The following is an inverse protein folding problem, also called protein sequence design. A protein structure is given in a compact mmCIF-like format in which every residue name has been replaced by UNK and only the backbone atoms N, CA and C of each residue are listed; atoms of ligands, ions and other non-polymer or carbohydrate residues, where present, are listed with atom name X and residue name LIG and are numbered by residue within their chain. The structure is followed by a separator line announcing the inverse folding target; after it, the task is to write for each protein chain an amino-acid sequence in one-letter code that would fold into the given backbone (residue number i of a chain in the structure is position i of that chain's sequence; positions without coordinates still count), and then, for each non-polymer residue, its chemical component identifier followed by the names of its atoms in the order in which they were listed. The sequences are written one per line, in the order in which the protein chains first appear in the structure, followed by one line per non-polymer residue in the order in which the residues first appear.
data_IF_596148635548
#
_entry.id   IF_596148635548
#
_cell.length_a   1.000
_cell.length_b   1.000
_cell.length_c   1.000
_cell.angle_alpha   90.00
_cell.angle_beta   90.00
_cell.angle_gamma   90.00
#
_symmetry.space_group_name_H-M   'P 1'
#
loop_
_entity.id
_entity.type
_entity.pdbx_description
1 polymer ?
#
# COMPACT_ATOMS: atom_id res chain seq x y z
N UNK A 1 9.81 54.20 -9.29
CA UNK A 1 9.28 52.76 -8.47
C UNK A 1 10.70 51.55 -8.28
N UNK A 2 10.68 51.60 -6.95
CA UNK A 2 11.92 50.27 -6.25
C UNK A 2 11.52 48.79 -6.42
N UNK A 3 12.31 47.99 -6.86
CA UNK A 3 12.07 46.82 -6.22
C UNK A 3 11.79 46.63 -5.06
N UNK A 4 10.70 45.45 -4.47
CA UNK A 4 10.84 44.90 -3.15
C UNK A 4 11.88 44.27 -2.66
N UNK A 5 12.59 43.80 -1.78
CA UNK A 5 13.13 43.01 -0.59
C UNK A 5 12.93 41.71 -1.43
N UNK A 6 11.64 41.26 -1.42
CA UNK A 6 10.97 39.85 -2.14
C UNK A 6 11.64 39.48 -3.39
N UNK A 7 11.36 40.73 -4.35
CA UNK A 7 11.65 40.48 -5.89
C UNK A 7 13.10 40.45 -5.52
N UNK A 8 14.32 41.17 -4.82
CA UNK A 8 15.41 40.89 -5.31
C UNK A 8 16.12 40.00 -4.25
N UNK A 9 15.34 39.18 -3.58
CA UNK A 9 15.38 37.64 -2.76
C UNK A 9 15.12 36.89 -3.88
N UNK A 10 14.11 36.64 -4.94
CA UNK A 10 13.66 35.84 -5.61
C UNK A 10 14.67 35.34 -6.37
N UNK A 11 15.09 36.76 -7.22
CA UNK A 11 16.16 37.33 -8.40
C UNK A 11 17.52 36.08 -7.61
N UNK A 12 18.04 36.64 -6.31
CA UNK A 12 19.29 35.39 -5.98
C UNK A 12 18.80 34.38 -5.97
N UNK A 13 17.65 33.82 -5.36
CA UNK A 13 17.39 32.27 -5.38
C UNK A 13 17.13 31.54 -6.54
N UNK A 14 17.31 32.37 -8.17
CA UNK A 14 16.54 31.98 -9.43
C UNK A 14 15.23 31.59 -9.56
N UNK A 15 14.31 31.73 -8.76
CA UNK A 15 13.07 31.77 -8.50
C UNK A 15 12.44 32.61 -9.16
N UNK A 16 12.35 33.69 -9.81
CA UNK A 16 11.82 34.93 -10.71
C UNK A 16 11.73 34.69 -11.51
N UNK A 17 9.99 34.42 -12.53
CA UNK A 17 10.19 34.58 -13.78
C UNK A 17 10.16 35.87 -14.71
N UNK A 18 10.58 36.84 -13.58
CA UNK A 18 10.84 38.61 -14.46
C UNK A 18 12.48 38.63 -14.76
N UNK A 19 13.10 37.65 -14.86
CA UNK A 19 14.62 38.47 -14.43
C UNK A 19 14.80 39.72 -15.61
N UNK A 20 14.57 39.47 -16.89
CA UNK A 20 15.50 40.32 -17.80
C UNK A 20 14.76 41.78 -17.49
N UNK A 21 13.09 42.34 -16.70
CA UNK A 21 13.16 43.36 -16.38
C UNK A 21 13.49 43.92 -15.17
N UNK A 22 13.55 42.46 -14.12
CA UNK A 22 14.46 43.32 -12.83
C UNK A 22 16.32 43.84 -13.57
N UNK A 23 16.55 42.82 -14.28
CA UNK A 23 18.40 43.47 -14.80
C UNK A 23 18.30 44.66 -15.05
N UNK A 24 16.82 44.70 -15.99
CA UNK A 24 16.94 46.33 -16.81
C UNK A 24 17.04 47.41 -15.88
N UNK A 25 15.87 47.13 -14.81
CA UNK A 25 16.03 47.94 -13.34
C UNK A 25 17.24 48.08 -12.69
N UNK A 26 18.03 47.23 -12.37
CA UNK A 26 19.29 46.83 -11.51
C UNK A 26 20.35 47.97 -12.51
N UNK A 27 19.97 47.84 -13.61
CA UNK A 27 21.27 48.58 -14.82
C UNK A 27 20.56 49.97 -14.45
N UNK A 28 19.52 50.66 -14.61
CA UNK A 28 19.21 52.21 -14.22
C UNK A 28 18.83 52.41 -13.10
N UNK A 29 18.73 51.97 -12.10
CA UNK A 29 18.72 51.90 -10.38
C UNK A 29 19.78 51.68 -9.40
N UNK A 30 20.74 52.63 -9.67
CA UNK A 30 21.93 52.47 -8.33
C UNK A 30 21.27 52.47 -6.89
N UNK A 31 20.09 52.80 -6.56
CA UNK A 31 20.52 52.08 -5.15
C UNK A 31 19.31 50.57 -5.15
N UNK A 32 18.84 50.07 -5.89
CA UNK A 32 18.41 48.64 -6.01
C UNK A 32 19.67 47.96 -6.31
N UNK A 33 20.62 48.41 -7.25
CA UNK A 33 21.60 47.45 -7.21
C UNK A 33 22.56 47.48 -6.02
N UNK A 34 22.72 48.70 -5.17
CA UNK A 34 23.27 48.61 -4.03
C UNK A 34 22.81 47.97 -2.68
N UNK A 35 21.37 47.88 -2.91
CA UNK A 35 20.61 46.83 -2.26
C UNK A 35 20.97 45.17 -2.02
N UNK A 36 21.16 45.04 -3.45
CA UNK A 36 21.21 43.98 -4.23
C UNK A 36 22.86 43.37 -4.04
N UNK A 37 24.12 44.76 -4.22
CA UNK A 37 25.21 43.83 -3.49
C UNK A 37 25.46 43.95 -2.23
N UNK A 38 24.49 44.31 -1.13
CA UNK A 38 24.61 44.03 -0.12
C UNK A 38 24.15 42.68 0.63
N UNK A 39 23.13 42.24 -0.22
CA UNK A 39 22.32 40.87 0.10
C UNK A 39 23.74 39.86 0.02
N UNK A 40 23.89 40.41 -1.43
CA UNK A 40 24.76 38.90 -1.95
C UNK A 40 25.95 38.91 -1.11
N UNK A 41 26.33 39.94 -0.47
CA UNK A 41 27.57 40.24 0.53
C UNK A 41 27.16 39.19 1.75
N UNK A 42 25.78 39.58 2.08
CA UNK A 42 25.72 38.44 3.36
C UNK A 42 25.19 36.95 2.88
N UNK A 43 24.68 36.85 1.66
CA UNK A 43 24.64 35.16 1.39
C UNK A 43 26.09 34.71 1.06
N UNK A 44 27.30 35.54 0.73
CA UNK A 44 28.59 35.08 0.21
C UNK A 44 29.41 34.82 2.08
N UNK A 45 28.64 35.38 2.96
CA UNK A 45 29.08 35.64 4.19
C UNK A 45 28.54 34.40 4.92
N UNK A 46 27.17 33.55 4.72
CA UNK A 46 26.60 32.88 5.18
C UNK A 46 27.28 31.52 4.42
N UNK A 47 27.40 31.54 3.13
CA UNK A 47 28.12 30.43 2.72
C UNK A 47 29.47 30.11 3.08
N UNK A 48 30.07 31.06 3.41
CA UNK A 48 31.70 31.01 4.02
C UNK A 48 31.39 30.30 5.62
N UNK A 49 29.99 30.16 6.06
CA UNK A 49 30.06 28.93 7.47
C UNK A 49 30.66 28.23 7.31
N UNK A 50 31.59 27.37 8.38
CA UNK A 50 32.02 26.07 8.16
C UNK A 50 30.78 25.09 8.02
N UNK A 51 31.31 24.11 7.30
CA UNK A 51 29.78 22.73 7.14
C UNK A 51 30.34 22.02 8.11
N UNK A 52 28.60 22.17 8.44
CA UNK A 52 28.36 20.96 9.53
C UNK A 52 28.62 19.34 9.21
N UNK A 53 29.39 18.94 9.43
CA UNK A 53 29.85 17.58 9.20
C UNK A 53 28.22 16.61 9.49
N UNK A 54 27.55 16.13 8.34
CA UNK A 54 26.15 15.27 8.96
C UNK A 54 26.89 13.95 10.10
N UNK A 55 26.48 13.96 10.80
CA UNK A 55 26.91 12.64 11.85
C UNK A 55 26.80 11.23 11.28
N UNK A 56 26.04 11.42 10.30
CA UNK A 56 25.55 10.17 9.63
C UNK A 56 25.65 10.57 8.10
N UNK A 57 26.43 9.48 7.44
CA UNK A 57 26.35 9.31 5.85
C UNK A 57 24.96 9.32 5.53
N UNK A 58 24.52 9.84 4.52
CA UNK A 58 23.19 9.94 4.00
C UNK A 58 23.48 9.53 2.62
N UNK A 59 24.84 9.32 2.14
CA UNK A 59 25.35 8.84 0.65
C UNK A 59 25.39 7.04 1.19
N UNK A 60 25.73 6.63 1.94
CA UNK A 60 25.78 5.06 2.34
C UNK A 60 24.61 4.26 1.62
N UNK A 61 23.27 4.82 1.79
CA UNK A 61 21.89 3.85 1.61
C UNK A 61 21.94 4.36 -0.06
N UNK A 62 22.14 5.01 -0.82
CA UNK A 62 22.23 5.30 -2.47
C UNK A 62 22.98 4.59 -3.33
N UNK A 63 24.50 4.49 -2.94
CA UNK A 63 25.49 3.87 -3.21
C UNK A 63 25.37 2.42 -3.36
N UNK A 64 24.78 1.52 -2.37
CA UNK A 64 23.95 0.12 -2.28
C UNK A 64 23.01 -0.85 -3.15
N UNK A 65 21.96 0.74 -3.74
CA UNK A 65 20.74 0.07 -4.30
C UNK A 65 21.25 0.54 -5.91
N UNK A 66 21.99 -0.09 -6.50
CA UNK A 66 21.94 -0.16 -8.44
C UNK A 66 22.04 -1.30 -8.31
N UNK A 67 20.87 -2.67 -7.58
CA UNK A 67 20.94 -3.79 -8.27
C UNK A 67 19.60 -3.75 -9.12
N UNK A 68 19.72 -4.04 -10.34
CA UNK A 68 18.21 -4.39 -11.05
C UNK A 68 17.64 -5.67 -10.32
N UNK A 69 16.06 -5.29 -9.88
CA UNK A 69 15.46 -6.37 -9.26
C UNK A 69 16.22 -7.99 -10.07
N UNK A 70 17.15 -8.84 -8.86
CA UNK A 70 16.99 -10.24 -8.97
C UNK A 70 15.94 -10.84 -10.21
N UNK A 71 16.29 -11.31 -11.11
CA UNK A 71 15.03 -12.05 -11.80
C UNK A 71 14.39 -13.10 -10.66
N UNK A 72 13.09 -13.21 -11.26
CA UNK A 72 12.64 -14.19 -9.93
C UNK A 72 13.05 -15.75 -10.30
N UNK A 73 13.19 -16.35 -8.87
CA UNK A 73 13.07 -18.18 -9.15
C UNK A 73 12.39 -18.94 -10.19
N UNK A 74 12.81 -19.51 -11.41
CA UNK A 74 12.03 -20.36 -12.19
C UNK A 74 10.90 -21.28 -11.60
N UNK A 75 11.15 -21.86 -9.95
CA UNK A 75 10.57 -22.30 -9.77
C UNK A 75 8.76 -21.67 -8.87
N UNK A 76 9.24 -20.21 -8.88
CA UNK A 76 7.78 -19.26 -8.45
C UNK A 76 7.26 -19.17 -9.50
N UNK A 77 7.97 -18.53 -10.83
CA UNK A 77 6.74 -18.49 -11.92
C UNK A 77 6.25 -19.82 -12.59
N UNK A 78 6.54 -21.18 -12.33
CA UNK A 78 6.29 -22.41 -12.56
C UNK A 78 5.45 -22.63 -11.68
N UNK A 79 5.14 -22.15 -10.20
CA UNK A 79 3.72 -22.19 -8.94
C UNK A 79 2.75 -21.20 -9.34
N UNK A 80 3.33 -20.18 -9.63
CA UNK A 80 1.79 -19.06 -10.24
C UNK A 80 1.09 -19.95 -11.78
N UNK A 81 1.92 -20.13 -12.77
CA UNK A 81 1.58 -20.90 -13.60
C UNK A 81 0.74 -22.12 -13.73
N UNK A 82 1.18 -22.72 -12.69
CA UNK A 82 0.33 -24.19 -12.14
C UNK A 82 -0.80 -23.69 -11.59
N UNK A 83 -1.04 -22.66 -10.19
CA UNK A 83 -1.98 -22.08 -9.63
C UNK A 83 -2.83 -21.84 -10.59
N UNK A 84 -2.86 -21.06 -11.78
CA UNK A 84 -3.53 -20.16 -12.79
C UNK A 84 -4.13 -21.01 -13.42
N UNK A 85 -3.69 -22.40 -13.79
CA UNK A 85 -4.18 -23.41 -14.96
C UNK A 85 -4.93 -23.89 -13.73
N UNK A 86 -4.76 -24.00 -12.72
CA UNK A 86 -5.51 -25.04 -11.68
C UNK A 86 -7.01 -24.28 -11.73
N UNK A 87 -6.53 -23.18 -11.32
CA UNK A 87 -7.70 -21.98 -10.75
C UNK A 87 -8.97 -21.99 -11.95
N UNK A 88 -8.13 -21.80 -12.88
CA UNK A 88 -9.33 -21.48 -14.94
C UNK A 88 -9.97 -23.24 -14.80
N UNK A 89 -9.29 -24.14 -14.41
CA UNK A 89 -9.81 -25.33 -14.55
C UNK A 89 -10.77 -25.69 -13.78
N UNK A 90 -10.78 -25.12 -12.29
CA UNK A 90 -11.78 -25.28 -10.99
C UNK A 90 -12.70 -24.19 -11.37
N UNK A 91 -12.71 -22.89 -11.99
CA UNK A 91 -13.80 -22.02 -12.81
C UNK A 91 -14.64 -23.29 -13.88
N UNK A 92 -14.20 -23.50 -14.49
CA UNK A 92 -14.89 -24.15 -15.64
C UNK A 92 -15.47 -25.70 -15.49
N UNK A 93 -14.62 -26.13 -14.20
CA UNK A 93 -15.82 -27.17 -13.71
C UNK A 93 -16.90 -26.91 -12.60
N UNK A 94 -16.04 -26.23 -11.79
CA UNK A 94 -17.40 -25.21 -11.36
C UNK A 94 -18.93 -24.12 -12.03
N UNK A 95 -18.58 -23.86 -13.24
CA UNK A 95 -19.46 -23.54 -14.17
C UNK A 95 -20.89 -23.88 -14.30
N UNK A 96 -20.92 -25.04 -14.64
CA UNK A 96 -22.33 -25.80 -14.58
C UNK A 96 -22.98 -26.00 -13.71
N UNK A 97 -21.95 -26.53 -12.53
CA UNK A 97 -22.34 -26.64 -10.90
C UNK A 97 -23.32 -25.21 -10.48
N UNK A 98 -22.83 -23.99 -10.96
CA UNK A 98 -23.05 -22.87 -10.24
C UNK A 98 -24.53 -22.68 -11.48
N UNK A 99 -24.60 -22.64 -12.48
CA UNK A 99 -25.50 -22.59 -13.55
C UNK A 99 -26.66 -23.60 -12.80
N UNK A 100 -26.58 -24.58 -12.18
CA UNK A 100 -27.38 -25.59 -11.62
C UNK A 100 -28.28 -24.84 -10.55
N UNK A 101 -27.33 -24.15 -9.23
CA UNK A 101 -27.69 -23.50 -8.38
C UNK A 101 -28.54 -22.52 -8.30
N UNK A 102 -28.12 -21.53 -9.66
CA UNK A 102 -28.54 -20.27 -9.52
C UNK A 102 -30.02 -19.88 -9.23
N UNK A 103 -30.52 -21.28 -10.00
CA UNK A 103 -32.34 -20.70 -10.23
C UNK A 103 -32.83 -21.29 -8.78
N UNK A 104 -31.95 -22.01 -7.72
CA UNK A 104 -32.06 -22.38 -7.08
C UNK A 104 -32.08 -21.24 -5.71
N UNK A 105 -31.28 -20.51 -6.21
CA UNK A 105 -30.87 -19.92 -4.84
C UNK A 105 -32.27 -18.50 -4.99
N UNK A 106 -32.98 -18.84 -4.41
CA UNK A 106 -34.03 -17.35 -3.65
C UNK A 106 -32.60 -16.39 -3.46
N UNK A 107 -32.93 -14.92 -4.11
CA UNK A 107 -32.15 -13.95 -3.37
C UNK A 107 -32.64 -13.54 -1.90
N UNK A 108 -34.24 -14.01 -1.70
CA UNK A 108 -33.80 -13.72 0.40
C UNK A 108 -33.07 -14.47 0.91
N UNK A 109 -33.00 -15.98 0.72
CA UNK A 109 -31.90 -17.06 1.25
C UNK A 109 -30.69 -16.06 1.42
N UNK A 110 -30.42 -15.64 0.16
CA UNK A 110 -28.61 -15.15 0.37
C UNK A 110 -29.15 -13.64 0.92
N UNK A 111 -30.11 -12.99 1.06
CA UNK A 111 -30.37 -11.93 2.25
C UNK A 111 -30.19 -12.28 3.50
N UNK A 112 -31.28 -13.32 3.90
CA UNK A 112 -30.57 -14.07 5.07
C UNK A 112 -29.71 -14.45 5.89
N UNK A 113 -28.86 -15.33 4.66
CA UNK A 113 -27.48 -15.84 4.93
C UNK A 113 -26.79 -14.55 5.16
N UNK A 114 -26.28 -13.50 4.47
CA UNK A 114 -25.96 -12.08 4.76
C UNK A 114 -26.09 -11.32 6.07
N UNK A 115 -27.34 -11.41 6.34
CA UNK A 115 -27.52 -10.23 7.48
C UNK A 115 -27.35 -11.57 8.46
N UNK A 116 -27.40 -12.97 8.68
CA UNK A 116 -27.20 -13.46 9.97
C UNK A 116 -25.49 -13.45 9.96
N UNK A 117 -25.00 -14.26 9.00
CA UNK A 117 -23.20 -13.74 9.07
C UNK A 117 -22.99 -12.50 9.55
N UNK A 118 -23.31 -11.47 8.97
CA UNK A 118 -23.19 -10.04 9.66
C UNK A 118 -23.23 -9.99 11.53
N UNK A 119 -24.60 -10.75 11.57
CA UNK A 119 -24.74 -10.87 13.38
C UNK A 119 -23.88 -11.46 13.56
N UNK A 120 -23.56 -12.55 13.39
CA UNK A 120 -22.81 -13.56 14.16
C UNK A 120 -20.81 -12.70 14.30
N UNK A 121 -20.80 -11.83 12.82
CA UNK A 121 -19.16 -10.98 12.57
C UNK A 121 -19.31 -9.93 13.70
N UNK A 122 -20.66 -9.20 14.18
CA UNK A 122 -20.67 -8.10 14.94
C UNK A 122 -20.15 -9.07 16.58
N UNK A 123 -21.28 -10.03 16.90
CA UNK A 123 -21.06 -11.17 18.02
C UNK A 123 -19.55 -11.51 18.32
N UNK A 124 -18.79 -11.78 17.11
CA UNK A 124 -17.55 -11.84 17.20
C UNK A 124 -16.35 -11.05 17.77
N UNK A 125 -16.94 -9.96 17.13
CA UNK A 125 -16.44 -8.71 17.33
C UNK A 125 -16.17 -8.10 18.61
N UNK A 126 -17.27 -8.20 19.24
CA UNK A 126 -18.26 -7.96 20.55
C UNK A 126 -16.94 -8.75 21.86
N UNK A 127 -17.33 -9.87 21.61
CA UNK A 127 -16.48 -10.96 22.37
C UNK A 127 -14.83 -10.59 22.10
N UNK A 128 -14.34 -10.51 20.87
CA UNK A 128 -12.82 -10.24 21.01
C UNK A 128 -12.72 -8.90 21.70
N UNK A 129 -13.36 -7.45 21.50
CA UNK A 129 -13.51 -6.42 22.25
C UNK A 129 -13.32 -6.60 24.07
N UNK A 130 -13.91 -7.23 24.25
CA UNK A 130 -13.93 -7.54 25.75
C UNK A 130 -13.10 -8.64 25.98
N UNK A 131 -12.16 -9.21 25.31
CA UNK A 131 -11.08 -9.79 25.72
C UNK A 131 -9.93 -9.43 26.74
N UNK A 132 -10.32 -9.77 27.94
CA UNK A 132 -9.39 -9.71 28.50
C UNK A 132 -8.33 -10.90 29.23
N UNK A 133 -7.18 -10.73 29.25
CA UNK A 133 -6.46 -12.08 29.76
C UNK A 133 -6.32 -12.17 31.38
N UNK A 134 -7.22 -12.92 31.48
CA UNK A 134 -7.48 -13.39 33.08
C UNK A 134 -7.48 -15.09 32.87
N UNK A 135 -6.33 -15.60 33.49
CA UNK A 135 -6.49 -16.84 33.23
C UNK A 135 -7.80 -17.73 33.91
N UNK A 136 -8.63 -17.48 34.87
CA UNK A 136 -9.70 -18.03 35.18
C UNK A 136 -10.90 -17.51 34.26
N UNK A 137 -10.71 -16.86 33.26
CA UNK A 137 -11.99 -17.02 31.87
C UNK A 137 -11.50 -16.97 30.60
N UNK A 138 -11.46 -18.25 30.18
CA UNK A 138 -11.41 -18.52 28.92
C UNK A 138 -12.56 -18.26 28.34
N UNK A 139 -12.62 -16.87 27.15
CA UNK A 139 -14.01 -17.05 26.25
C UNK A 139 -14.44 -18.36 25.69
N UNK A 140 -15.50 -18.69 25.65
CA UNK A 140 -16.54 -19.30 24.68
C UNK A 140 -17.18 -18.92 23.90
N UNK A 141 -16.21 -19.26 22.69
CA UNK A 141 -16.69 -18.56 21.54
C UNK A 141 -17.93 -19.26 21.09
N UNK A 142 -19.16 -19.18 21.43
CA UNK A 142 -20.38 -19.96 20.86
C UNK A 142 -20.91 -19.27 19.19
N UNK A 143 -20.34 -19.65 18.28
CA UNK A 143 -20.68 -19.70 16.72
C UNK A 143 -21.47 -20.66 17.13
N UNK A 144 -22.92 -20.06 16.61
CA UNK A 144 -23.92 -21.01 16.58
C UNK A 144 -24.49 -21.27 14.78
N UNK A 145 -24.12 -22.65 14.83
CA UNK A 145 -24.54 -23.41 13.29
C UNK A 145 -25.49 -22.54 12.48
N UNK A 146 -25.25 -22.09 11.25
CA UNK A 146 -26.23 -21.30 10.47
C UNK A 146 -26.99 -23.07 9.99
N UNK A 147 -28.41 -22.45 9.66
CA UNK A 147 -29.17 -23.24 9.13
C UNK A 147 -29.14 -23.05 7.70
N UNK A 148 -27.95 -23.00 6.83
CA UNK A 148 -27.71 -23.07 5.77
C UNK A 148 -28.34 -23.86 4.94
N UNK A 149 -29.80 -24.61 4.69
CA UNK A 149 -29.62 -25.40 3.77
C UNK A 149 -29.28 -25.47 2.43
N UNK A 150 -28.33 -25.92 2.12
CA UNK A 150 -28.10 -25.90 0.64
C UNK A 150 -28.82 -27.16 0.05
N UNK A 151 -28.78 -27.00 -1.13
CA UNK A 151 -29.40 -28.45 -1.83
C UNK A 151 -28.28 -29.65 -1.63
N UNK A 152 -28.69 -30.94 -0.77
CA UNK A 152 -27.86 -31.50 -0.62
C UNK A 152 -26.62 -31.70 -2.07
N UNK A 153 -25.44 -31.60 -1.78
CA UNK A 153 -24.64 -31.26 -2.81
C UNK A 153 -23.35 -32.31 -2.21
N UNK A 154 -22.47 -32.76 -3.64
CA UNK A 154 -21.95 -33.71 -3.14
C UNK A 154 -20.39 -32.56 -2.67
N UNK A 155 -20.54 -31.79 -1.79
CA UNK A 155 -19.87 -31.08 -1.13
C UNK A 155 -18.62 -31.03 -0.92
N UNK A 156 -18.03 -32.91 -0.86
CA UNK A 156 -16.87 -33.12 -0.64
C UNK A 156 -16.09 -33.34 -1.56
N UNK A 157 -16.26 -32.54 -2.97
CA UNK A 157 -15.08 -31.81 -3.89
C UNK A 157 -14.63 -30.57 -3.99
N UNK A 158 -15.71 -29.98 -4.26
CA UNK A 158 -15.89 -28.66 -3.97
C UNK A 158 -15.05 -28.13 -2.14
N UNK A 159 -15.03 -28.49 -1.09
CA UNK A 159 -14.68 -28.25 -0.24
C UNK A 159 -13.31 -29.03 -0.03
N UNK A 160 -13.18 -30.50 -0.90
CA UNK A 160 -11.33 -30.62 -1.14
C UNK A 160 -11.01 -29.34 -2.06
N UNK A 161 -11.39 -29.13 -3.19
CA UNK A 161 -10.70 -27.99 -4.41
C UNK A 161 -10.05 -26.68 -3.33
N UNK A 162 -11.62 -26.18 -2.68
CA UNK A 162 -11.06 -25.04 -1.91
C UNK A 162 -10.21 -25.27 -0.94
N UNK A 163 -10.44 -26.05 -0.23
CA UNK A 163 -9.30 -26.66 1.48
C UNK A 163 -8.04 -26.72 0.21
N UNK A 164 -7.76 -27.58 -0.93
CA UNK A 164 -6.73 -27.71 -1.88
C UNK A 164 -6.09 -25.92 -2.31
N UNK A 165 -6.98 -25.79 -2.93
CA UNK A 165 -6.22 -23.35 -2.94
C UNK A 165 -5.85 -23.59 -2.11
N UNK A 166 -6.81 -23.19 -0.79
CA UNK A 166 -6.40 -22.22 0.58
C UNK A 166 -4.73 -23.03 1.02
N UNK A 167 -4.49 -24.45 0.75
CA UNK A 167 -3.19 -24.98 1.62
C UNK A 167 -2.18 -24.25 0.41
N UNK A 168 -2.39 -24.58 -1.04
CA UNK A 168 -1.45 -23.73 -2.25
C UNK A 168 -0.84 -22.71 -1.68
N UNK A 169 -2.31 -22.06 -1.50
CA UNK A 169 -2.01 -20.09 -1.36
C UNK A 169 -1.49 -19.62 -0.31
N UNK A 170 -1.28 -20.09 0.91
CA UNK A 170 -0.81 -20.35 2.10
C UNK A 170 1.00 -20.40 2.14
N UNK A 171 1.04 -22.01 1.16
CA UNK A 171 2.60 -22.77 1.14
C UNK A 171 2.95 -21.71 0.14
N UNK A 172 2.59 -20.85 -1.04
CA UNK A 172 2.84 -20.30 -2.08
C UNK A 172 3.12 -19.20 -1.50
N UNK A 173 2.52 -17.99 -0.65
CA UNK A 173 2.94 -16.75 -0.06
C UNK A 173 3.67 -16.91 1.02
N UNK A 174 3.69 -18.03 2.09
CA UNK A 174 4.52 -18.54 3.22
C UNK A 174 6.10 -18.49 2.35
N UNK A 175 6.14 -19.04 1.60
CA UNK A 175 7.82 -18.98 0.93
C UNK A 175 8.00 -18.00 0.16
N UNK A 176 6.87 -17.38 -0.15
CA UNK A 176 7.78 -15.91 -0.75
C UNK A 176 8.27 -15.11 0.06
N UNK A 177 7.33 -14.70 1.33
CA UNK A 177 7.82 -13.91 2.32
C UNK A 177 8.68 -14.28 3.08
N UNK A 178 9.37 -15.65 3.30
CA UNK A 178 10.23 -16.36 4.19
C UNK A 178 11.81 -16.03 3.05
N UNK A 179 11.92 -15.89 1.63
CA UNK A 179 12.72 -15.17 0.82
C UNK A 179 13.00 -13.88 0.47
N UNK A 180 12.35 -13.21 1.28
CA UNK A 180 12.67 -12.20 1.60
C UNK A 180 13.07 -11.32 2.89
N UNK A 181 13.36 -12.31 3.95
CA UNK A 181 14.45 -12.04 5.13
C UNK A 181 15.68 -12.31 4.72
#
# INVERSE_FOLDING_TARGET
MHLTDEQLNEYLDNETNERVQIETHLSSCGECAARLSTLQALFTELDSLPEVALTKSLAAPFLTTRSLPAPLPKFLTLTVILQAAFALTAIIIAVPFVANLLPAIEISSLMEGITQLQSQWINLLDQLSTFNLQPSNLPTFNLQPSNFQLPPLEISSLLMALAGVSVLWILGNGVFLRNQR
#
